data_IF_352069905825
#
_entry.id   IF_352069905825
#
_cell.length_a   1.000
_cell.length_b   1.000
_cell.length_c   1.000
_cell.angle_alpha   90.00
_cell.angle_beta   90.00
_cell.angle_gamma   90.00
#
_symmetry.space_group_name_H-M   'P 1'
#
loop_
_entity.id
_entity.type
_entity.pdbx_description
1 polymer ?
#
# COMPACT_ATOMS: atom_id res chain seq x y z
N UNK A 1 -41.31 13.31 -59.87
CA UNK A 1 -40.67 13.13 -60.82
C UNK A 1 -39.58 14.04 -60.30
N UNK A 2 -38.31 13.40 -60.04
CA UNK A 2 -37.85 12.34 -59.28
C UNK A 2 -36.51 12.48 -58.66
N UNK A 3 -36.24 11.71 -57.66
CA UNK A 3 -35.72 10.61 -57.38
C UNK A 3 -34.24 10.72 -57.71
N UNK A 4 -33.39 10.44 -56.98
CA UNK A 4 -32.16 9.20 -56.96
C UNK A 4 -30.34 10.33 -57.30
N UNK A 5 -29.64 10.47 -56.65
CA UNK A 5 -28.08 11.03 -56.70
C UNK A 5 -28.18 12.34 -55.88
N UNK A 6 -27.38 11.71 -54.49
CA UNK A 6 -26.17 11.31 -54.21
C UNK A 6 -26.09 11.37 -53.06
N UNK A 7 -25.85 10.04 -52.23
CA UNK A 7 -25.59 9.81 -51.02
C UNK A 7 -24.28 9.26 -50.58
N UNK A 8 -23.78 9.80 -51.42
CA UNK A 8 -22.29 9.30 -51.46
C UNK A 8 -20.97 10.10 -50.98
N UNK A 9 -21.63 11.48 -50.00
CA UNK A 9 -20.52 12.31 -49.57
C UNK A 9 -20.91 12.52 -47.78
N UNK A 10 -21.70 11.33 -47.31
CA UNK A 10 -21.92 11.46 -45.89
C UNK A 10 -21.37 10.01 -45.25
N UNK A 11 -20.41 9.10 -46.40
CA UNK A 11 -19.71 7.81 -45.93
C UNK A 11 -18.23 7.71 -45.95
N UNK A 12 -17.52 8.96 -46.15
CA UNK A 12 -16.58 8.48 -45.43
C UNK A 12 -15.92 9.78 -44.05
N UNK A 13 -16.21 10.29 -43.46
CA UNK A 13 -16.22 10.95 -42.12
C UNK A 13 -16.03 10.54 -40.98
N UNK A 14 -16.44 9.00 -41.56
CA UNK A 14 -16.17 8.06 -39.56
C UNK A 14 -14.81 6.91 -39.96
N UNK A 15 -14.31 6.98 -40.47
CA UNK A 15 -13.22 6.32 -40.57
C UNK A 15 -11.35 6.55 -40.30
N UNK A 16 -11.26 7.55 -39.53
CA UNK A 16 -10.09 8.22 -39.43
C UNK A 16 -10.00 8.55 -38.06
N UNK A 17 -10.77 8.43 -36.85
CA UNK A 17 -9.99 8.80 -35.80
C UNK A 17 -9.77 7.00 -34.87
N UNK A 18 -9.15 6.16 -35.45
CA UNK A 18 -8.99 4.80 -34.81
C UNK A 18 -7.70 5.14 -34.83
N UNK A 19 -6.47 5.88 -35.01
CA UNK A 19 -5.00 5.81 -34.99
C UNK A 19 -4.85 5.81 -33.44
N UNK A 20 -4.04 4.74 -32.68
CA UNK A 20 -2.96 4.57 -31.94
C UNK A 20 -2.99 4.93 -30.46
N UNK A 21 -4.31 4.67 -29.32
CA UNK A 21 -3.80 4.45 -28.06
C UNK A 21 -3.31 3.05 -28.56
N UNK A 22 -2.06 2.74 -28.36
CA UNK A 22 -1.77 1.16 -28.41
C UNK A 22 -1.61 1.40 -26.80
N UNK A 23 -2.19 0.16 -26.56
CA UNK A 23 -1.93 -0.40 -24.82
C UNK A 23 -0.45 -0.35 -25.02
N UNK A 24 0.28 -0.18 -24.11
CA UNK A 24 1.43 -0.32 -23.67
C UNK A 24 1.78 -1.85 -23.13
N UNK A 25 1.61 -2.72 -24.29
CA UNK A 25 1.51 -3.88 -23.85
C UNK A 25 3.47 -3.96 -23.21
N UNK A 26 3.71 -3.71 -22.29
CA UNK A 26 4.71 -4.30 -21.68
C UNK A 26 5.15 -5.65 -22.40
N UNK A 27 6.14 -5.69 -23.10
CA UNK A 27 7.07 -6.72 -23.20
C UNK A 27 7.37 -7.54 -22.49
N UNK A 28 6.93 -8.87 -22.71
CA UNK A 28 7.14 -9.40 -21.13
C UNK A 28 8.91 -9.76 -20.50
N UNK A 29 8.39 -9.00 -19.25
CA UNK A 29 10.16 -9.19 -18.96
C UNK A 29 9.93 -10.66 -18.73
N UNK A 30 11.32 -11.60 -19.48
CA UNK A 30 11.71 -12.61 -19.61
C UNK A 30 11.15 -13.00 -18.15
N UNK A 31 9.94 -14.31 -18.15
CA UNK A 31 9.03 -14.77 -16.94
C UNK A 31 10.14 -15.44 -16.17
N UNK A 32 10.85 -14.87 -15.05
CA UNK A 32 11.55 -16.02 -14.16
C UNK A 32 10.68 -17.08 -14.11
N UNK A 33 11.49 -18.21 -14.04
CA UNK A 33 11.15 -19.56 -13.83
C UNK A 33 10.18 -19.66 -12.70
N UNK A 34 9.19 -19.96 -13.11
CA UNK A 34 7.70 -20.53 -12.20
C UNK A 34 8.13 -20.97 -10.82
N UNK A 35 9.33 -21.79 -10.25
CA UNK A 35 9.59 -22.17 -9.23
C UNK A 35 10.20 -21.70 -8.38
N UNK A 36 10.97 -20.51 -9.21
CA UNK A 36 11.49 -18.86 -8.04
C UNK A 36 10.40 -18.93 -7.18
N UNK A 37 10.66 -19.03 -5.55
CA UNK A 37 10.45 -17.81 -4.70
C UNK A 37 11.74 -17.97 -4.15
N UNK A 38 10.79 -16.87 -2.72
CA UNK A 38 12.31 -16.71 -1.99
C UNK A 38 11.41 -15.79 -0.43
N UNK A 39 12.30 -15.65 0.74
CA UNK A 39 11.74 -15.12 1.53
C UNK A 39 12.28 -13.83 2.25
N UNK A 40 11.88 -12.65 2.41
CA UNK A 40 12.25 -11.76 3.30
C UNK A 40 11.81 -11.49 4.79
N UNK A 41 12.81 -11.38 5.69
CA UNK A 41 12.49 -10.99 6.63
C UNK A 41 12.26 -9.24 7.06
N UNK A 42 11.31 -9.06 7.53
CA UNK A 42 10.85 -7.62 7.58
C UNK A 42 10.63 -7.37 9.07
N UNK A 43 11.49 -6.08 9.66
CA UNK A 43 10.75 -6.03 11.20
C UNK A 43 10.42 -4.54 11.02
N UNK A 44 9.12 -4.37 12.15
CA UNK A 44 8.48 -3.04 11.72
C UNK A 44 9.70 -1.68 12.32
N UNK A 45 9.28 -0.97 11.84
CA UNK A 45 9.55 0.65 12.23
C UNK A 45 9.29 0.49 13.85
N UNK A 46 10.47 0.79 14.70
CA UNK A 46 10.42 1.01 15.79
C UNK A 46 10.89 -0.45 16.97
N UNK A 47 11.46 -1.50 15.89
CA UNK A 47 11.43 -3.08 16.22
C UNK A 47 12.20 -3.02 17.84
N UNK A 48 12.24 -3.59 18.50
CA UNK A 48 13.04 -3.36 20.29
C UNK A 48 12.81 -2.28 20.98
N UNK A 49 12.08 -1.33 20.72
CA UNK A 49 11.79 -0.22 21.48
C UNK A 49 10.84 -0.58 22.35
N UNK A 50 10.92 -0.29 24.00
CA UNK A 50 9.92 -0.11 25.20
C UNK A 50 8.64 0.72 25.00
N UNK A 51 8.06 1.12 23.85
CA UNK A 51 6.36 1.40 23.58
C UNK A 51 5.61 0.54 24.08
N UNK A 52 4.84 1.60 24.00
CA UNK A 52 2.63 0.81 24.33
C UNK A 52 2.48 0.73 23.06
N UNK A 53 1.19 0.12 23.19
CA UNK A 53 0.61 0.06 21.64
C UNK A 53 0.40 1.27 21.35
N UNK A 54 -0.26 1.73 21.78
CA UNK A 54 -1.12 3.13 21.76
C UNK A 54 0.15 4.56 21.17
N UNK A 55 1.18 4.24 21.93
CA UNK A 55 2.84 5.17 21.44
C UNK A 55 3.23 4.77 20.15
N UNK A 56 3.30 3.20 19.95
CA UNK A 56 3.83 3.04 18.59
C UNK A 56 2.55 3.52 17.41
N UNK A 57 1.31 3.03 17.64
CA UNK A 57 0.62 3.70 17.12
C UNK A 57 0.55 5.59 16.52
N UNK A 58 0.54 5.89 17.79
CA UNK A 58 0.52 7.48 17.44
C UNK A 58 1.64 8.08 17.13
N UNK A 59 2.61 7.48 17.29
CA UNK A 59 4.15 7.84 16.38
C UNK A 59 3.89 7.45 14.76
N UNK A 60 3.43 6.58 14.40
CA UNK A 60 2.74 6.29 13.11
C UNK A 60 1.68 7.22 12.51
N UNK A 61 0.79 7.85 13.43
CA UNK A 61 0.01 8.19 12.69
C UNK A 61 0.08 9.84 11.97
N UNK A 62 1.11 10.23 12.37
CA UNK A 62 1.46 11.47 11.38
C UNK A 62 1.87 11.04 10.27
N UNK A 63 2.59 9.87 9.83
CA UNK A 63 2.81 9.58 8.09
C UNK A 63 1.70 9.08 7.34
N UNK A 64 0.82 8.59 8.22
CA UNK A 64 -0.49 7.72 7.74
C UNK A 64 -1.95 9.04 7.38
N UNK A 65 -1.74 10.10 8.57
CA UNK A 65 -2.47 11.18 8.29
C UNK A 65 -1.88 12.03 6.56
N UNK A 66 -0.78 12.27 6.42
CA UNK A 66 -0.22 12.79 5.62
C UNK A 66 -0.28 11.91 4.16
N UNK A 67 -0.30 10.55 4.34
CA UNK A 67 -0.66 9.58 3.35
C UNK A 67 -1.88 9.43 2.56
N UNK A 68 -2.85 9.89 3.82
CA UNK A 68 -4.49 10.04 2.69
C UNK A 68 -4.09 11.03 2.31
N UNK A 69 -3.72 12.40 3.05
CA UNK A 69 -3.80 13.56 1.99
C UNK A 69 -3.66 13.58 0.57
N UNK A 70 -2.18 13.06 0.29
CA UNK A 70 -1.64 12.70 -0.72
C UNK A 70 -2.95 12.04 -1.94
N UNK A 71 -3.26 10.73 -1.38
CA UNK A 71 -4.07 9.99 -1.76
C UNK A 71 -5.09 10.51 -2.36
N UNK A 72 -5.53 11.23 -1.28
CA UNK A 72 -7.13 12.60 -1.89
C UNK A 72 -6.54 13.44 -2.79
N UNK A 73 -5.48 14.25 -2.58
CA UNK A 73 -4.52 14.78 -3.86
C UNK A 73 -4.71 14.39 -5.25
N UNK A 74 -3.58 13.50 -5.38
CA UNK A 74 -3.55 12.40 -6.09
C UNK A 74 -4.71 11.74 -6.89
N UNK A 75 -5.76 11.41 -5.84
CA UNK A 75 -7.27 10.56 -6.49
C UNK A 75 -7.62 12.51 -7.32
N UNK A 76 -7.62 13.30 -6.79
CA UNK A 76 -8.99 14.84 -7.00
C UNK A 76 -8.05 15.01 -8.52
N UNK A 77 -6.14 14.89 -8.76
CA UNK A 77 -5.80 15.63 -10.01
C UNK A 77 -5.65 14.62 -10.91
N UNK A 78 -6.33 13.27 -10.60
CA UNK A 78 -6.97 12.28 -11.69
C UNK A 78 -8.13 13.31 -12.65
N UNK A 79 -8.09 13.66 -12.12
CA UNK A 79 -9.11 14.96 -12.84
C UNK A 79 -8.49 16.04 -13.80
N UNK A 80 -7.13 16.46 -13.77
CA UNK A 80 -6.13 17.63 -13.83
C UNK A 80 -5.07 17.07 -14.30
N UNK A 81 -4.16 16.87 -14.94
CA UNK A 81 -2.86 16.37 -15.70
C UNK A 81 -2.02 17.18 -15.36
N UNK A 82 -1.26 17.50 -13.78
CA UNK A 82 -0.18 18.10 -13.28
C UNK A 82 -0.02 17.68 -11.75
N UNK A 83 0.97 17.24 -10.91
CA UNK A 83 1.09 17.81 -9.72
C UNK A 83 2.45 18.16 -10.19
N UNK A 84 2.44 19.81 -10.73
CA UNK A 84 4.02 20.12 -10.53
C UNK A 84 4.35 21.02 -8.52
N UNK A 85 5.40 19.68 -7.78
CA UNK A 85 6.22 20.32 -7.18
C UNK A 85 7.51 21.69 -7.27
N UNK A 86 7.54 22.93 -6.71
CA UNK A 86 8.10 23.85 -6.49
C UNK A 86 9.84 23.06 -6.80
N UNK A 87 10.48 23.15 -7.64
CA UNK A 87 12.21 22.82 -7.96
C UNK A 87 13.26 23.98 -7.52
N UNK A 88 14.09 23.30 -6.73
CA UNK A 88 15.21 24.01 -6.42
C UNK A 88 16.16 23.33 -6.63
N UNK A 89 17.29 23.33 -7.68
CA UNK A 89 17.90 22.72 -8.38
C UNK A 89 19.78 22.85 -7.11
N UNK A 90 19.75 21.45 -6.88
CA UNK A 90 20.89 21.11 -6.45
C UNK A 90 21.35 19.64 -7.28
N UNK A 91 22.99 20.60 -7.17
CA UNK A 91 23.74 19.41 -8.21
C UNK A 91 25.17 18.56 -7.30
N UNK A 92 24.73 17.06 -7.39
CA UNK A 92 25.80 16.52 -6.53
C UNK A 92 25.75 15.23 -7.38
N UNK A 93 26.73 14.45 -7.35
CA UNK A 93 26.85 13.60 -7.63
C UNK A 93 27.06 11.89 -7.45
N UNK A 94 26.76 10.93 -7.19
CA UNK A 94 27.08 9.85 -6.82
C UNK A 94 25.99 9.46 -5.46
N UNK A 95 25.45 8.39 -5.23
CA UNK A 95 25.02 7.90 -3.44
C UNK A 95 25.73 8.69 -2.39
N UNK A 96 26.90 9.10 -2.81
CA UNK A 96 28.22 9.93 -2.01
C UNK A 96 27.77 11.10 -1.19
N UNK A 97 26.70 11.82 -1.51
CA UNK A 97 26.53 12.79 -0.28
C UNK A 97 25.19 12.53 0.76
N UNK A 98 26.09 12.86 1.89
CA UNK A 98 25.18 12.82 3.29
C UNK A 98 24.20 13.24 3.64
N UNK A 99 23.10 12.41 2.69
CA UNK A 99 21.54 13.06 3.10
C UNK A 99 21.30 13.09 4.73
N UNK A 100 20.62 14.28 5.00
CA UNK A 100 20.55 14.58 6.65
C UNK A 100 19.65 14.05 7.26
N UNK A 101 19.61 12.35 7.23
CA UNK A 101 18.85 11.57 8.12
C UNK A 101 20.10 10.54 8.43
N UNK A 102 19.94 10.43 9.66
CA UNK A 102 20.29 9.06 10.42
C UNK A 102 20.10 8.18 9.96
N UNK A 103 20.29 7.23 9.32
CA UNK A 103 19.59 5.55 8.96
C UNK A 103 20.38 4.57 9.32
N UNK A 104 19.94 3.71 10.24
CA UNK A 104 20.02 2.89 11.10
C UNK A 104 21.22 1.42 10.06
N UNK A 105 21.57 1.76 8.68
CA UNK A 105 22.10 1.16 8.26
C UNK A 105 23.33 1.70 7.13
N UNK A 106 24.58 1.17 6.86
CA UNK A 106 25.18 2.12 6.14
C UNK A 106 24.31 2.21 4.93
N UNK A 107 25.11 3.98 4.05
CA UNK A 107 24.68 4.25 2.91
C UNK A 107 25.04 3.16 1.66
N UNK A 108 23.68 2.39 1.10
CA UNK A 108 24.55 1.86 -0.49
C UNK A 108 25.75 2.66 -1.35
N UNK A 109 27.05 2.48 -1.50
CA UNK A 109 27.63 2.61 -2.02
C UNK A 109 28.15 2.13 -3.38
N UNK A 110 27.03 2.48 -4.22
CA UNK A 110 27.69 2.14 -5.97
C UNK A 110 29.14 2.21 -6.45
N UNK A 111 29.87 2.55 -6.03
CA UNK A 111 31.34 2.26 -6.12
C UNK A 111 32.10 0.97 -6.36
N UNK A 112 31.63 0.81 -4.76
CA UNK A 112 32.18 -0.54 -4.41
C UNK A 112 31.20 -2.11 -4.80
N UNK A 113 30.17 -1.68 -6.14
CA UNK A 113 29.46 -3.25 -6.01
C UNK A 113 29.65 -2.98 -7.33
N UNK A 114 30.72 -3.88 -7.86
CA UNK A 114 30.99 -4.52 -9.65
C UNK A 114 29.95 -4.97 -10.49
N UNK A 115 28.67 -5.04 -9.50
CA UNK A 115 27.19 -4.97 -10.83
C UNK A 115 26.49 -4.15 -10.94
N UNK A 116 27.56 -2.94 -9.94
CA UNK A 116 26.06 -1.43 -10.20
C UNK A 116 26.32 -1.26 -11.22
N UNK A 117 25.40 -0.72 -12.06
CA UNK A 117 25.59 0.43 -13.11
C UNK A 117 24.62 1.47 -12.92
N UNK A 118 24.72 2.78 -13.41
CA UNK A 118 23.81 3.98 -13.68
C UNK A 118 23.01 3.32 -15.04
N UNK A 119 21.63 3.59 -14.59
CA UNK A 119 20.19 3.45 -15.66
C UNK A 119 20.59 4.67 -17.08
N UNK A 120 20.95 4.21 -18.19
CA UNK A 120 20.78 4.58 -19.21
C UNK A 120 19.18 5.65 -19.42
N UNK A 121 19.59 6.73 -20.10
CA UNK A 121 18.30 7.58 -20.69
C UNK A 121 16.80 7.00 -21.40
N UNK A 122 17.85 5.55 -22.13
CA UNK A 122 17.00 5.36 -23.21
C UNK A 122 16.45 3.58 -22.69
N UNK A 123 16.98 3.09 -21.34
CA UNK A 123 16.45 2.04 -21.19
C UNK A 123 14.84 2.45 -20.21
N UNK A 124 13.89 0.80 -20.15
CA UNK A 124 12.63 1.24 -19.79
C UNK A 124 12.46 1.39 -19.14
N UNK A 125 13.49 1.16 -17.54
CA UNK A 125 13.56 1.28 -16.62
C UNK A 125 13.58 3.64 -16.22
N UNK A 126 13.83 3.65 -17.07
CA UNK A 126 13.84 5.11 -17.31
C UNK A 126 13.10 6.15 -17.36
N UNK A 127 12.11 5.10 -18.99
CA UNK A 127 10.92 5.83 -19.57
C UNK A 127 9.73 4.96 -18.65
N UNK A 128 9.53 4.48 -18.01
CA UNK A 128 8.62 3.90 -16.90
C UNK A 128 8.11 4.74 -15.51
N UNK A 129 9.24 5.98 -15.72
CA UNK A 129 9.06 6.40 -14.60
C UNK A 129 8.19 7.91 -14.87
N UNK A 130 7.18 8.51 -14.21
CA UNK A 130 6.18 9.25 -14.07
C UNK A 130 6.86 10.44 -14.67
N UNK A 131 8.05 11.28 -13.70
CA UNK A 131 8.82 12.44 -13.57
C UNK A 131 10.22 11.94 -13.66
N UNK A 132 10.95 12.20 -14.89
CA UNK A 132 12.56 12.11 -14.77
C UNK A 132 13.03 12.93 -15.81
N UNK A 133 14.17 13.01 -15.46
CA UNK A 133 15.11 13.97 -16.47
C UNK A 133 15.99 13.31 -16.99
N UNK A 134 16.54 13.96 -18.20
CA UNK A 134 18.02 12.78 -18.60
C UNK A 134 18.90 14.34 -18.87
N UNK A 135 19.70 14.29 -17.88
CA UNK A 135 21.26 14.76 -17.18
C UNK A 135 21.93 14.43 -16.50
N UNK A 136 22.83 13.72 -17.19
CA UNK A 136 24.05 12.64 -17.00
C UNK A 136 23.55 11.78 -16.13
N UNK A 137 22.30 11.24 -16.83
CA UNK A 137 22.03 9.55 -16.57
C UNK A 137 20.50 10.04 -16.84
N UNK A 138 20.06 9.01 -15.81
CA UNK A 138 18.20 8.87 -15.73
C UNK A 138 18.33 9.49 -14.33
N UNK A 139 17.59 10.44 -14.18
CA UNK A 139 17.59 11.31 -12.75
C UNK A 139 15.78 11.01 -12.48
N UNK A 140 15.40 10.78 -11.04
CA UNK A 140 13.99 11.02 -11.01
C UNK A 140 13.81 11.72 -9.83
N UNK A 141 12.72 12.00 -9.78
CA UNK A 141 11.55 12.63 -9.08
C UNK A 141 10.65 12.34 -8.29
N UNK A 142 10.39 11.70 -6.96
CA UNK A 142 9.13 10.80 -6.61
C UNK A 142 8.96 11.44 -5.36
N UNK A 143 7.30 11.44 -5.37
CA UNK A 143 6.72 12.39 -4.49
C UNK A 143 6.17 11.23 -3.59
N UNK A 144 5.63 10.63 -2.27
CA UNK A 144 5.13 9.68 -1.58
C UNK A 144 3.94 10.61 -0.79
N UNK A 145 3.06 9.23 -0.82
CA UNK A 145 1.68 9.20 0.22
C UNK A 145 1.83 10.34 1.11
N UNK A 146 2.79 10.24 1.78
CA UNK A 146 3.23 10.92 3.58
C UNK A 146 4.10 12.59 3.33
N UNK A 147 3.74 13.00 2.00
CA UNK A 147 4.21 14.23 1.30
C UNK A 147 5.64 14.29 1.78
N UNK A 148 6.52 13.18 1.82
CA UNK A 148 7.81 12.99 1.95
C UNK A 148 8.34 12.78 0.32
N UNK A 149 9.33 13.52 -0.26
CA UNK A 149 9.86 13.19 -1.50
C UNK A 149 11.22 13.00 -1.56
N UNK A 150 11.90 12.33 -2.80
CA UNK A 150 13.03 11.98 -3.21
C UNK A 150 13.55 12.51 -4.28
N UNK A 151 14.35 12.68 -4.62
CA UNK A 151 15.05 13.07 -5.69
C UNK A 151 17.18 12.51 -5.71
N UNK A 152 16.80 12.00 -7.00
CA UNK A 152 18.20 11.70 -7.30
C UNK A 152 18.39 10.50 -8.71
N UNK A 153 18.81 9.84 -8.76
CA UNK A 153 19.19 8.76 -10.02
C UNK A 153 19.11 7.54 -9.64
N UNK A 154 18.78 6.79 -11.05
CA UNK A 154 18.38 5.75 -10.98
C UNK A 154 19.74 4.50 -11.40
N UNK A 155 20.03 3.55 -10.64
CA UNK A 155 20.84 2.70 -10.78
C UNK A 155 20.10 1.60 -10.88
N UNK A 156 21.03 0.73 -11.41
CA UNK A 156 20.90 -0.98 -11.00
C UNK A 156 21.75 -1.69 -10.88
N UNK A 157 21.41 -3.05 -9.99
CA UNK A 157 22.53 -3.71 -9.27
C UNK A 157 22.01 -5.16 -9.56
N UNK A 158 22.45 -5.92 -9.13
CA UNK A 158 22.13 -7.16 -8.06
C UNK A 158 21.91 -7.42 -6.89
N UNK A 159 20.05 -7.60 -6.79
CA UNK A 159 19.72 -8.18 -5.92
C UNK A 159 20.05 -9.62 -5.15
N UNK A 160 20.71 -9.70 -3.68
CA UNK A 160 20.59 -11.20 -3.60
C UNK A 160 19.91 -11.41 -2.08
N UNK A 161 18.83 -12.53 -2.02
CA UNK A 161 17.89 -12.60 -1.47
C UNK A 161 18.02 -13.88 -0.68
N UNK A 162 18.07 -13.93 0.51
CA UNK A 162 18.57 -15.23 1.30
C UNK A 162 17.33 -16.25 1.17
N UNK A 163 17.57 -17.56 0.78
CA UNK A 163 16.65 -18.72 0.63
C UNK A 163 16.88 -19.50 1.87
N UNK A 164 15.38 -19.31 2.63
CA UNK A 164 15.36 -20.60 4.17
C UNK A 164 15.04 -21.52 3.39
N UNK A 165 15.39 -22.25 2.38
CA UNK A 165 15.09 -23.85 1.93
C UNK A 165 16.49 -24.18 0.44
N UNK A 166 16.53 -23.20 0.11
CA UNK A 166 17.55 -23.85 -1.23
C UNK A 166 18.68 -23.09 -1.70
N UNK A 167 18.84 -21.53 -0.30
CA UNK A 167 20.55 -21.21 -0.68
C UNK A 167 20.13 -19.65 -1.58
N UNK A 168 20.97 -19.42 -0.88
CA UNK A 168 20.98 -17.66 -1.81
C UNK A 168 20.61 -17.28 -3.25
N UNK A 169 19.30 -16.87 -3.45
CA UNK A 169 19.06 -16.25 -4.72
C UNK A 169 19.27 -14.81 -5.27
N UNK A 170 20.19 -14.90 -6.05
CA UNK A 170 21.16 -13.85 -7.08
C UNK A 170 20.33 -13.30 -8.35
N UNK A 171 19.86 -11.77 -8.45
CA UNK A 171 18.73 -11.67 -9.80
C UNK A 171 19.47 -9.88 -9.96
N UNK A 172 20.11 -10.26 -11.39
CA UNK A 172 21.05 -8.93 -11.95
C UNK A 172 19.71 -7.94 -12.40
N UNK A 173 20.49 -7.25 -12.24
CA UNK A 173 20.16 -5.30 -13.34
C UNK A 173 18.46 -4.82 -12.59
N UNK A 174 18.20 -5.39 -10.80
CA UNK A 174 16.92 -4.86 -10.67
C UNK A 174 17.70 -3.27 -10.53
N UNK A 175 16.57 -2.13 -11.22
CA UNK A 175 16.40 -0.91 -10.57
C UNK A 175 15.91 -0.45 -9.56
N UNK A 176 16.44 0.61 -9.34
CA UNK A 176 16.45 1.30 -7.99
C UNK A 176 16.67 2.76 -8.10
N UNK A 177 16.13 3.30 -6.75
CA UNK A 177 16.72 5.06 -6.76
C UNK A 177 17.52 5.48 -6.11
N UNK A 178 18.98 5.62 -6.33
CA UNK A 178 19.46 6.06 -5.57
C UNK A 178 19.27 8.09 -5.37
N UNK A 179 18.89 7.75 -3.89
CA UNK A 179 18.67 9.17 -3.47
C UNK A 179 19.56 10.04 -2.64
N UNK A 180 19.40 11.26 -3.22
CA UNK A 180 20.52 12.41 -2.99
C UNK A 180 19.78 13.54 -2.53
N UNK A 181 18.62 13.83 -2.51
CA UNK A 181 18.17 14.93 -2.07
C UNK A 181 16.46 14.08 -1.32
N UNK A 182 16.73 13.52 -0.47
CA UNK A 182 15.20 13.25 0.04
C UNK A 182 14.51 14.65 1.68
N UNK A 183 13.56 14.70 1.16
CA UNK A 183 12.40 16.27 2.13
C UNK A 183 11.46 14.99 2.62
N UNK A 184 11.30 15.21 3.97
CA UNK A 184 9.91 14.92 4.99
C UNK A 184 10.49 14.16 6.22
N UNK A 185 9.26 13.20 6.76
CA UNK A 185 10.09 12.26 7.76
C UNK A 185 9.98 11.10 7.51
N UNK A 186 10.21 10.06 7.42
CA UNK A 186 10.19 8.86 6.98
C UNK A 186 11.51 8.16 6.45
N UNK A 187 12.63 8.99 6.17
CA UNK A 187 13.99 8.34 5.23
C UNK A 187 14.84 7.76 6.18
N UNK A 188 14.89 8.58 7.44
CA UNK A 188 15.64 8.16 8.64
C UNK A 188 14.89 6.61 9.25
N UNK A 189 13.97 6.09 9.18
CA UNK A 189 13.32 5.18 9.68
C UNK A 189 14.17 3.86 8.93
N UNK A 190 14.62 3.62 7.98
CA UNK A 190 14.84 2.66 7.03
C UNK A 190 16.07 3.01 6.07
N UNK A 191 16.62 2.28 5.48
CA UNK A 191 17.86 2.76 4.52
C UNK A 191 17.19 2.85 2.90
N UNK A 192 15.89 2.90 2.90
CA UNK A 192 15.37 2.92 1.54
C UNK A 192 13.72 2.05 1.84
N UNK A 193 13.19 2.08 0.47
CA UNK A 193 11.95 2.02 0.32
C UNK A 193 11.52 1.05 -0.74
N UNK A 194 10.38 -0.21 -0.31
CA UNK A 194 10.43 -1.22 -1.15
C UNK A 194 9.25 -0.83 -1.76
N UNK A 195 8.68 -0.88 -3.11
CA UNK A 195 7.88 -0.48 -3.46
C UNK A 195 7.23 -2.03 -4.63
N UNK A 196 6.12 -2.47 -3.76
CA UNK A 196 5.54 -3.87 -4.03
C UNK A 196 4.01 -3.44 -4.67
N UNK A 197 3.90 -2.08 -5.43
CA UNK A 197 2.60 -1.75 -6.22
C UNK A 197 2.95 -2.58 -7.61
N UNK A 198 2.05 -2.31 -8.34
CA UNK A 198 1.73 -3.49 -9.50
C UNK A 198 2.18 -2.17 -10.90
N UNK A 199 2.81 -1.17 -10.73
CA UNK A 199 3.81 -0.23 -11.46
C UNK A 199 5.11 -1.27 -11.98
N UNK A 200 6.05 -0.56 -13.25
CA UNK A 200 6.98 -1.20 -13.89
C UNK A 200 8.12 -1.53 -13.27
N UNK A 201 8.15 -0.10 -12.26
CA UNK A 201 9.32 -0.24 -11.62
C UNK A 201 9.21 -0.93 -10.19
N UNK A 202 8.26 -1.44 -9.81
CA UNK A 202 8.10 -2.07 -8.29
C UNK A 202 8.73 -3.29 -8.37
N UNK A 203 9.18 -4.58 -7.06
CA UNK A 203 9.92 -5.27 -7.44
C UNK A 203 9.69 -6.59 -7.16
N UNK A 204 7.81 -6.47 -7.22
CA UNK A 204 7.04 -7.73 -7.80
C UNK A 204 7.18 -7.77 -9.59
N UNK A 205 7.25 -6.64 -10.16
CA UNK A 205 7.21 -6.35 -11.46
C UNK A 205 8.66 -6.40 -12.40
N UNK A 206 9.39 -5.82 -11.56
CA UNK A 206 11.19 -6.63 -12.19
C UNK A 206 11.62 -7.93 -12.13
N UNK A 207 11.01 -8.54 -11.00
CA UNK A 207 11.33 -9.61 -10.43
C UNK A 207 10.38 -10.80 -11.55
N UNK A 208 9.64 -10.04 -12.45
CA UNK A 208 9.14 -10.90 -12.88
C UNK A 208 7.43 -11.95 -12.68
N UNK A 209 7.30 -11.43 -11.39
CA UNK A 209 6.57 -12.73 -10.27
C UNK A 209 5.33 -12.17 -10.37
N UNK A 210 4.71 -13.41 -10.80
CA UNK A 210 3.18 -13.72 -10.63
C UNK A 210 1.93 -13.41 -9.09
N UNK A 211 2.93 -13.88 -8.48
CA UNK A 211 2.41 -13.55 -7.12
C UNK A 211 3.59 -13.34 -5.72
N UNK A 212 3.06 -12.78 -4.88
CA UNK A 212 3.96 -12.26 -3.84
C UNK A 212 2.83 -12.31 -2.52
N UNK A 213 3.36 -12.41 -1.08
CA UNK A 213 2.34 -12.49 -0.04
C UNK A 213 3.16 -11.57 1.08
N UNK A 214 2.66 -11.33 2.33
CA UNK A 214 3.02 -10.84 3.57
C UNK A 214 2.06 -11.30 4.76
N UNK A 215 2.61 -11.47 5.47
CA UNK A 215 2.27 -11.53 6.99
C UNK A 215 2.68 -10.62 8.23
N UNK A 216 2.23 -9.96 8.35
CA UNK A 216 2.54 -8.75 9.37
C UNK A 216 2.16 -9.27 10.92
N UNK A 217 3.15 -9.29 11.63
CA UNK A 217 3.12 -9.47 13.21
C UNK A 217 2.54 -8.24 13.59
N UNK A 218 2.04 -8.83 14.79
CA UNK A 218 1.16 -7.98 16.08
C UNK A 218 2.09 -6.67 16.34
N UNK A 219 1.89 -5.88 16.13
CA UNK A 219 2.34 -4.30 16.36
C UNK A 219 2.39 -3.81 17.84
N UNK A 220 1.60 -5.59 18.69
CA UNK A 220 2.49 -5.10 20.18
C UNK A 220 3.57 -6.18 20.76
N UNK A 221 4.00 -6.84 19.42
CA UNK A 221 5.22 -8.23 19.78
C UNK A 221 6.28 -7.32 19.02
N UNK A 222 7.53 -8.24 19.84
CA UNK A 222 9.03 -8.05 18.67
C UNK A 222 9.20 -8.57 18.35
N UNK A 223 8.67 -9.32 17.07
CA UNK A 223 8.55 -10.22 16.04
C UNK A 223 8.91 -9.76 14.51
N UNK A 224 9.59 -11.12 14.18
CA UNK A 224 10.07 -10.28 12.85
C UNK A 224 8.60 -10.55 11.62
N UNK A 225 8.49 -10.05 10.93
CA UNK A 225 6.96 -10.48 9.70
C UNK A 225 7.97 -11.12 8.16
N UNK A 226 7.01 -11.60 7.91
CA UNK A 226 7.71 -12.50 6.67
C UNK A 226 7.36 -11.45 5.42
N UNK A 227 7.78 -11.77 3.86
CA UNK A 227 7.48 -11.15 2.65
C UNK A 227 7.75 -12.55 2.11
N UNK A 228 6.79 -13.17 1.07
CA UNK A 228 7.17 -14.46 0.83
C UNK A 228 6.22 -13.58 -1.04
N UNK A 229 7.90 -14.63 -1.69
CA UNK A 229 7.66 -13.87 -3.04
C UNK A 229 7.53 -15.34 -3.85
N UNK A 230 6.90 -15.05 -5.13
CA UNK A 230 7.13 -16.65 -6.21
C UNK A 230 6.46 -17.72 -5.56
N UNK A 231 7.06 -18.64 -6.16
CA UNK A 231 6.92 -20.44 -5.37
C UNK A 231 6.67 -20.06 -4.25
N UNK A 232 6.94 -19.13 -3.07
CA UNK A 232 6.88 -19.59 -1.69
C UNK A 232 5.65 -18.46 -1.19
N UNK A 233 4.73 -17.49 -2.23
CA UNK A 233 3.80 -16.60 -1.92
C UNK A 233 2.93 -17.47 -1.12
N UNK A 234 2.65 -18.27 -1.62
CA UNK A 234 1.00 -18.97 -1.44
C UNK A 234 1.91 -20.68 0.14
N UNK A 235 2.64 -20.47 0.81
CA UNK A 235 3.10 -21.16 1.86
C UNK A 235 2.39 -21.27 2.53
N UNK A 236 1.89 -22.28 3.15
CA UNK A 236 0.30 -22.68 4.04
C UNK A 236 -0.79 -21.98 3.45
N UNK A 237 -0.95 -21.73 1.94
CA UNK A 237 -2.14 -22.11 1.80
C UNK A 237 -2.73 -23.34 1.41
N UNK A 238 -3.14 -23.84 2.64
CA UNK A 238 -4.06 -25.12 2.52
C UNK A 238 -5.13 -24.59 1.98
N UNK A 239 -5.76 -25.66 1.00
CA UNK A 239 -7.10 -25.26 0.45
C UNK A 239 -8.47 -24.64 0.95
N UNK A 240 -7.56 -23.57 2.05
CA UNK A 240 -9.18 -23.01 2.28
C UNK A 240 -9.72 -22.44 1.05
N UNK A 241 -11.12 -22.59 0.83
CA UNK A 241 -11.95 -22.18 -0.62
C UNK A 241 -11.66 -20.85 -0.95
N UNK A 242 -12.71 -20.84 -2.34
CA UNK A 242 -13.21 -19.25 -2.38
C UNK A 242 -13.38 -18.57 -1.07
N UNK A 243 -13.92 -18.81 -0.20
CA UNK A 243 -14.15 -18.14 0.97
C UNK A 243 -12.99 -16.70 1.41
N UNK A 244 -11.72 -17.02 0.93
CA UNK A 244 -10.91 -15.90 1.73
C UNK A 244 -10.34 -15.07 0.59
N UNK A 245 -10.99 -14.75 -0.55
CA UNK A 245 -10.50 -14.11 -1.72
C UNK A 245 -11.24 -13.20 -2.30
N UNK A 246 -10.91 -12.13 -2.73
CA UNK A 246 -11.43 -10.96 -3.60
C UNK A 246 -10.90 -10.90 -4.67
N UNK A 247 -11.83 -10.78 -5.59
CA UNK A 247 -11.15 -9.75 -6.76
C UNK A 247 -10.24 -8.39 -6.79
N UNK A 248 -9.19 -8.72 -7.71
CA UNK A 248 -8.83 -6.75 -7.72
C UNK A 248 -9.70 -6.44 -8.50
N UNK A 249 -10.06 -4.76 -8.28
CA UNK A 249 -10.79 -3.89 -9.46
C UNK A 249 -9.52 -3.09 -9.56
N UNK A 250 -9.65 -2.72 -10.99
CA UNK A 250 -8.64 -1.69 -11.67
C UNK A 250 -9.34 -0.14 -11.35
N UNK A 251 -8.11 0.47 -11.03
CA UNK A 251 -8.76 1.86 -11.30
C UNK A 251 -7.74 2.59 -12.64
N UNK A 252 -8.07 2.49 -13.90
CA UNK A 252 -7.35 3.59 -14.65
C UNK A 252 -6.91 4.85 -14.32
N UNK A 253 -7.40 5.50 -13.02
CA UNK A 253 -6.34 6.95 -13.07
C UNK A 253 -4.96 6.48 -11.67
N UNK A 254 -5.30 5.32 -11.38
CA UNK A 254 -4.14 5.13 -10.31
C UNK A 254 -4.23 3.09 -10.77
N UNK A 255 -3.37 3.24 -11.62
CA UNK A 255 -3.09 1.67 -12.07
C UNK A 255 -2.18 0.84 -11.38
N UNK A 256 -1.56 1.57 -10.21
CA UNK A 256 -0.41 0.73 -9.51
C UNK A 256 -0.77 0.34 -8.12
N UNK A 257 -2.55 0.79 -8.07
CA UNK A 257 -2.83 0.76 -6.49
C UNK A 257 -3.55 -0.87 -6.52
N UNK A 258 -3.44 -1.69 -5.55
CA UNK A 258 -4.36 -3.08 -5.39
C UNK A 258 -5.76 -2.59 -4.44
N UNK A 259 -6.45 -2.10 -5.52
CA UNK A 259 -7.97 -1.73 -5.10
C UNK A 259 -8.79 -3.20 -4.47
N UNK A 260 -9.66 -2.97 -4.23
CA UNK A 260 -10.82 -4.25 -3.77
C UNK A 260 -12.14 -3.90 -3.74
N UNK A 261 -13.12 -4.08 -3.69
CA UNK A 261 -14.45 -3.35 -3.19
C UNK A 261 -14.95 -3.96 -2.06
N UNK A 262 -15.62 -3.38 -1.22
CA UNK A 262 -15.88 -3.06 0.01
C UNK A 262 -17.55 -3.00 -0.12
N UNK A 263 -18.28 -3.85 0.10
CA UNK A 263 -19.86 -3.70 -0.07
C UNK A 263 -20.42 -2.90 1.07
N UNK A 264 -20.08 -3.93 2.32
CA UNK A 264 -20.50 -3.48 3.83
C UNK A 264 -19.55 -3.64 4.89
N UNK A 265 -19.93 -3.80 5.97
CA UNK A 265 -19.55 -3.53 7.35
C UNK A 265 -20.54 -4.13 8.17
N UNK A 266 -20.30 -4.89 8.81
CA UNK A 266 -21.24 -5.75 10.40
C UNK A 266 -20.25 -5.03 11.38
N UNK A 267 -20.87 -4.75 12.83
CA UNK A 267 -20.53 -4.30 14.14
C UNK A 267 -21.22 -4.96 14.96
N UNK A 268 -20.99 -6.32 15.65
CA UNK A 268 -21.86 -7.15 16.25
C UNK A 268 -22.61 -8.38 15.59
N UNK A 269 -23.86 -8.17 15.55
CA UNK A 269 -24.59 -8.77 14.89
C UNK A 269 -25.33 -7.19 13.85
N UNK A 270 -25.01 -6.13 14.10
CA UNK A 270 -25.63 -4.75 13.16
C UNK A 270 -24.98 -5.05 11.57
N UNK A 271 -25.71 -5.40 10.28
CA UNK A 271 -24.69 -4.70 9.10
C UNK A 271 -24.84 -2.91 9.38
N UNK A 272 -24.50 -2.43 8.88
CA UNK A 272 -24.41 -1.26 8.87
C UNK A 272 -25.57 -0.47 7.93
N UNK A 273 -26.63 -0.01 8.18
CA UNK A 273 -27.32 0.66 7.15
C UNK A 273 -26.92 1.80 6.15
N UNK A 274 -26.14 1.38 5.14
CA UNK A 274 -25.64 1.94 3.87
C UNK A 274 -25.61 1.11 2.40
N UNK A 275 -25.99 2.41 1.80
CA UNK A 275 -25.91 1.50 -0.13
C UNK A 275 -24.28 0.72 -0.04
N UNK A 276 -24.78 -0.03 -0.51
CA UNK A 276 -22.87 -0.67 -1.25
C UNK A 276 -22.18 0.00 -2.30
N UNK A 277 -23.31 0.84 -2.80
CA UNK A 277 -22.88 2.18 -3.33
C UNK A 277 -21.74 3.13 -2.70
N UNK A 278 -21.76 3.14 -1.93
CA UNK A 278 -21.20 4.36 -0.72
C UNK A 278 -19.26 4.03 -0.95
N UNK A 279 -19.33 2.89 -0.65
CA UNK A 279 -17.72 2.69 -1.14
C UNK A 279 -17.57 2.15 -2.28
N UNK A 280 -18.22 2.14 -3.62
CA UNK A 280 -17.48 1.43 -4.33
C UNK A 280 -16.74 2.69 -5.48
N UNK A 281 -15.87 1.90 -6.40
CA UNK A 281 -14.56 2.58 -6.97
C UNK A 281 -15.84 3.50 -8.16
N UNK A 282 -15.76 4.40 -8.81
CA UNK A 282 -16.63 5.29 -9.48
C UNK A 282 -15.78 5.43 -10.67
N UNK A 283 -16.64 5.87 -11.79
CA UNK A 283 -15.89 6.01 -12.91
C UNK A 283 -15.15 6.96 -13.15
N UNK A 284 -14.92 8.01 -12.04
CA UNK A 284 -14.22 8.96 -12.15
C UNK A 284 -12.72 8.63 -11.32
N UNK A 285 -12.44 7.86 -11.10
CA UNK A 285 -11.51 6.98 -9.82
C UNK A 285 -11.44 7.24 -8.80
N UNK A 286 -12.37 7.60 -8.19
CA UNK A 286 -12.70 8.27 -6.43
C UNK A 286 -13.19 7.29 -5.72
N UNK A 287 -13.24 6.85 -4.65
CA UNK A 287 -13.79 6.01 -3.42
C UNK A 287 -12.82 4.52 -4.09
N UNK A 288 -13.58 3.10 -3.94
CA UNK A 288 -12.96 2.67 -3.93
C UNK A 288 -11.92 2.05 -2.32
N UNK A 289 -11.57 0.79 -2.37
CA UNK A 289 -10.65 0.64 -1.43
C UNK A 289 -9.48 0.27 -1.51
N UNK A 290 -8.30 0.38 -1.01
CA UNK A 290 -6.72 -0.02 -1.24
C UNK A 290 -6.21 -0.71 -0.26
N UNK A 291 -5.40 -1.70 -0.79
CA UNK A 291 -4.55 -2.47 0.19
C UNK A 291 -3.59 -1.68 0.34
N UNK A 292 -3.10 -1.19 1.74
CA UNK A 292 -1.82 -0.27 1.82
C UNK A 292 -1.10 -0.85 2.88
N UNK A 293 -0.27 -1.36 2.71
CA UNK A 293 1.14 -1.76 4.26
C UNK A 293 1.42 -0.89 4.76
N UNK A 294 1.81 0.46 3.71
CA UNK A 294 2.86 1.28 4.23
C UNK A 294 1.57 2.80 5.03
N UNK A 295 0.24 2.15 5.27
CA UNK A 295 -0.15 3.26 6.01
C UNK A 295 -0.90 2.51 7.35
N UNK A 296 -0.86 3.03 8.16
CA UNK A 296 -1.00 2.58 9.56
C UNK A 296 -2.32 1.92 10.37
N UNK A 297 -3.60 3.15 9.94
CA UNK A 297 -4.93 3.17 10.25
C UNK A 297 -5.87 2.60 8.87
N UNK A 298 -6.89 1.64 8.87
CA UNK A 298 -7.91 1.81 8.19
C UNK A 298 -8.82 2.83 7.97
N UNK A 299 -8.55 3.74 6.58
CA UNK A 299 -9.21 4.81 6.81
C UNK A 299 -10.50 4.68 5.89
N UNK A 300 -11.64 4.97 5.94
CA UNK A 300 -12.92 4.83 5.47
C UNK A 300 -13.50 6.11 5.08
N UNK A 301 -14.45 6.26 3.86
CA UNK A 301 -15.46 7.31 3.27
C UNK A 301 -15.87 8.03 4.69
N UNK A 302 -16.22 8.63 4.55
CA UNK A 302 -16.45 9.81 5.55
C UNK A 302 -18.28 8.96 6.21
N UNK A 303 -19.08 9.25 5.37
CA UNK A 303 -19.93 8.29 5.59
C UNK A 303 -20.23 7.19 6.11
N UNK A 304 -19.44 6.18 5.77
CA UNK A 304 -18.33 4.83 6.72
C UNK A 304 -18.57 4.81 7.67
N UNK A 305 -17.17 6.23 7.65
CA UNK A 305 -16.42 5.94 9.07
C UNK A 305 -17.59 6.13 10.01
N UNK A 306 -18.87 7.46 9.77
CA UNK A 306 -19.87 8.10 10.54
C UNK A 306 -20.47 6.81 11.31
N UNK A 307 -21.07 5.97 9.85
CA UNK A 307 -22.14 5.12 10.51
C UNK A 307 -21.29 3.88 12.03
N UNK A 308 -19.57 3.18 11.45
CA UNK A 308 -19.15 2.72 12.21
C UNK A 308 -19.38 3.49 13.25
N UNK A 309 -18.89 4.42 13.47
CA UNK A 309 -18.49 5.40 15.28
C UNK A 309 -19.53 5.17 15.66
N UNK A 310 -21.06 5.76 15.29
CA UNK A 310 -21.85 5.78 15.84
C UNK A 310 -22.55 4.20 16.43
N UNK A 311 -22.14 3.07 15.49
CA UNK A 311 -22.60 1.61 15.97
C UNK A 311 -21.24 1.14 17.21
N UNK A 312 -20.63 1.50 16.72
CA UNK A 312 -19.48 1.48 17.93
C UNK A 312 -19.64 1.68 19.32
N UNK A 313 -20.16 3.08 19.37
CA UNK A 313 -21.00 3.92 20.65
C UNK A 313 -21.75 3.37 21.04
N UNK A 314 -22.93 3.22 20.29
CA UNK A 314 -24.15 2.11 20.80
C UNK A 314 -23.81 0.72 21.61
N UNK A 315 -23.03 -0.05 21.16
CA UNK A 315 -22.65 -1.25 21.89
C UNK A 315 -21.73 -1.65 22.81
N UNK A 316 -20.53 -0.66 22.50
CA UNK A 316 -19.20 -0.91 23.71
C UNK A 316 -20.11 -0.51 25.17
N UNK A 317 -21.04 0.14 25.48
CA UNK A 317 -21.94 0.62 26.22
C UNK A 317 -20.46 1.58 27.47
N UNK A 318 -19.50 1.86 27.18
CA UNK A 318 -18.41 2.96 27.55
C UNK A 318 -19.01 3.89 27.52
N UNK A 319 -18.13 5.15 28.81
CA UNK A 319 -18.48 6.08 27.97
C UNK A 319 -17.06 6.58 27.41
N UNK A 320 -17.62 7.10 25.97
CA UNK A 320 -16.68 8.10 25.12
C UNK A 320 -15.92 8.73 25.93
N UNK A 321 -14.15 8.86 25.82
CA UNK A 321 -13.65 9.86 26.46
C UNK A 321 -13.28 10.98 25.34
N UNK A 322 -12.89 12.02 26.23
CA UNK A 322 -12.62 13.43 25.74
C UNK A 322 -11.54 13.34 25.12
N UNK A 323 -10.45 12.35 25.37
CA UNK A 323 -8.97 12.74 25.32
C UNK A 323 -8.67 12.07 23.81
N UNK A 324 -9.88 12.16 23.03
CA UNK A 324 -9.47 11.30 22.05
C UNK A 324 -8.71 12.41 20.29
N UNK A 325 -9.08 13.58 21.02
CA UNK A 325 -8.01 15.11 19.98
C UNK A 325 -6.70 14.70 20.80
N UNK A 326 -6.46 14.38 22.06
CA UNK A 326 -4.86 14.42 21.93
C UNK A 326 -4.74 13.08 22.03
N UNK A 327 -5.09 12.02 21.84
CA UNK A 327 -4.70 10.87 21.31
C UNK A 327 -4.49 10.75 19.85
N UNK A 328 -5.46 11.34 19.04
CA UNK A 328 -5.20 11.34 17.51
C UNK A 328 -5.96 10.54 16.99
N UNK A 329 -6.70 9.84 17.99
CA UNK A 329 -7.92 8.56 17.16
C UNK A 329 -9.39 9.00 17.75
N UNK A 330 -9.95 8.90 16.11
CA UNK A 330 -11.38 9.34 15.96
C UNK A 330 -12.40 9.35 17.24
N UNK A 331 -12.48 8.15 17.98
CA UNK A 331 -13.35 7.72 19.00
C UNK A 331 -12.21 6.07 19.83
N UNK A 332 -12.49 6.98 20.91
CA UNK A 332 -11.80 6.67 22.50
C UNK A 332 -13.20 6.18 23.46
N UNK A 333 -12.92 5.33 24.21
CA UNK A 333 -14.00 4.91 25.51
C UNK A 333 -12.66 4.98 26.74
N UNK A 334 -13.28 5.14 27.55
CA UNK A 334 -12.53 5.06 28.86
C UNK A 334 -12.73 3.94 29.36
N UNK A 335 -11.30 3.40 29.91
CA UNK A 335 -11.46 1.91 30.62
C UNK A 335 -12.10 2.10 31.91
N UNK A 336 -13.02 1.13 32.38
CA UNK A 336 -13.58 0.94 33.62
C UNK A 336 -12.19 0.37 34.36
N UNK A 337 -11.57 -0.46 34.00
CA UNK A 337 -10.88 -1.47 34.40
C UNK A 337 -9.22 -1.44 33.74
N UNK A 338 -8.86 -2.28 34.38
CA UNK A 338 -6.89 -2.38 33.31
C UNK A 338 -7.26 -3.60 32.57
N UNK A 339 -8.32 -4.20 32.84
CA UNK A 339 -8.74 -5.22 32.38
C UNK A 339 -9.47 -5.38 31.23
N UNK A 340 -9.03 -6.10 29.46
CA UNK A 340 -9.62 -5.45 28.82
C UNK A 340 -10.94 -7.42 28.44
N UNK A 341 -10.15 -8.02 29.18
CA UNK A 341 -11.18 -9.57 28.86
C UNK A 341 -12.62 -8.95 29.81
N UNK A 342 -12.59 -8.07 30.55
CA UNK A 342 -13.66 -7.50 30.62
C UNK A 342 -15.08 -6.67 30.12
N UNK A 343 -14.16 -6.63 29.60
CA UNK A 343 -14.58 -5.72 28.09
C UNK A 343 -15.44 -6.35 26.66
N UNK A 344 -16.54 -6.11 26.89
CA UNK A 344 -17.26 -7.12 25.72
C UNK A 344 -17.27 -5.85 24.70
N UNK A 345 -15.78 -6.23 23.38
CA UNK A 345 -15.82 -5.84 22.55
C UNK A 345 -16.58 -6.44 21.22
N UNK A 346 -17.62 -5.41 20.33
CA UNK A 346 -18.08 -5.82 18.95
C UNK A 346 -17.55 -6.44 17.88
N UNK A 347 -18.06 -7.87 17.67
CA UNK A 347 -17.10 -8.43 16.61
C UNK A 347 -17.30 -7.16 15.17
N UNK A 348 -15.91 -6.78 14.50
CA UNK A 348 -15.87 -6.36 13.18
C UNK A 348 -15.79 -6.84 11.99
N UNK A 349 -16.47 -6.77 11.11
CA UNK A 349 -16.30 -7.83 10.05
C UNK A 349 -16.68 -6.61 8.66
N UNK A 350 -15.78 -6.89 7.69
CA UNK A 350 -15.21 -6.22 6.15
C UNK A 350 -16.43 -7.14 5.24
N UNK A 351 -17.20 -6.31 4.68
CA UNK A 351 -17.77 -7.91 3.67
C UNK A 351 -17.08 -7.09 2.13
N UNK A 352 -16.08 -7.84 1.73
CA UNK A 352 -15.83 -7.85 0.45
C UNK A 352 -16.07 -8.15 -0.56
N UNK A 353 -16.12 -8.03 -2.07
CA UNK A 353 -17.04 -8.87 -3.05
C UNK A 353 -16.22 -10.65 -2.99
N UNK A 354 -16.99 -11.47 -2.60
CA UNK A 354 -17.31 -12.43 -3.02
C UNK A 354 -16.37 -13.48 -1.42
N UNK A 355 -15.88 -12.31 -0.21
CA UNK A 355 -15.54 -13.12 0.69
C UNK A 355 -15.81 -11.98 2.36
N UNK A 356 -16.11 -12.45 3.30
CA UNK A 356 -16.49 -11.77 4.53
C UNK A 356 -14.72 -11.87 5.71
N UNK A 357 -13.91 -10.73 5.83
CA UNK A 357 -13.18 -10.62 7.00
C UNK A 357 -13.81 -10.40 8.08
N UNK A 358 -13.76 -11.26 9.08
CA UNK A 358 -14.11 -10.90 10.39
C UNK A 358 -12.68 -10.67 11.07
N UNK A 359 -12.67 -9.23 11.71
CA UNK A 359 -11.35 -8.93 12.04
C UNK A 359 -11.23 -9.41 13.57
N UNK A 360 -10.09 -9.81 14.42
CA UNK A 360 -10.12 -9.89 15.81
C UNK A 360 -9.89 -8.48 16.85
N UNK A 361 -10.89 -8.43 17.93
CA UNK A 361 -10.37 -7.23 18.56
C UNK A 361 -9.06 -6.57 18.36
N UNK A 362 -7.66 -6.88 18.69
CA UNK A 362 -6.88 -6.41 18.01
C UNK A 362 -6.68 -5.76 17.12
N UNK A 363 -6.69 -6.23 16.17
CA UNK A 363 -6.72 -5.56 14.64
C UNK A 363 -7.71 -3.87 14.25
N UNK A 364 -8.53 -3.79 15.40
CA UNK A 364 -9.00 -2.67 15.19
C UNK A 364 -9.51 -1.89 17.06
N UNK A 365 -8.92 -2.11 17.85
CA UNK A 365 -8.96 -1.61 19.49
C UNK A 365 -7.51 -1.77 19.49
N UNK A 366 -7.44 -0.21 20.04
CA UNK A 366 -5.94 -0.23 20.78
C UNK A 366 -6.18 0.67 22.36
N UNK A 367 -5.92 -0.40 23.03
CA UNK A 367 -6.14 -0.07 24.74
C UNK A 367 -4.63 0.61 24.83
N UNK A 368 -4.41 1.52 25.94
CA UNK A 368 -3.72 2.34 26.84
C UNK A 368 -4.49 2.14 28.47
N UNK A 369 -3.94 0.79 29.34
CA UNK A 369 -4.64 0.82 30.78
C UNK A 369 -3.66 2.47 31.46
N UNK A 370 -3.05 2.53 31.07
CA UNK A 370 -2.29 3.83 31.58
C UNK A 370 -2.61 5.30 30.89
N UNK A 371 -3.00 5.48 30.31
CA UNK A 371 -4.17 6.31 29.68
C UNK A 371 -5.34 6.11 30.13
N UNK A 372 -5.72 5.20 30.43
CA UNK A 372 -7.16 4.76 30.98
C UNK A 372 -8.15 4.63 29.57
N UNK A 373 -7.40 4.18 28.55
CA UNK A 373 -8.01 4.28 27.15
C UNK A 373 -8.42 3.00 26.31
N UNK A 374 -9.27 2.83 25.79
CA UNK A 374 -9.83 2.50 24.38
C UNK A 374 -9.74 2.88 23.22
N UNK A 375 -9.53 2.61 22.02
CA UNK A 375 -9.64 3.66 20.70
C UNK A 375 -9.90 2.81 19.95
N UNK A 376 -10.62 2.74 19.08
CA UNK A 376 -10.84 2.59 17.54
C UNK A 376 -9.14 2.53 16.41
N UNK A 377 -8.78 1.62 15.84
CA UNK A 377 -7.72 2.38 14.80
C UNK A 377 -8.33 2.06 13.46
N UNK A 378 -9.25 3.10 13.14
CA UNK A 378 -10.09 3.90 12.34
C UNK A 378 -10.39 5.14 12.26
N UNK A 379 -10.17 5.41 10.86
CA UNK A 379 -10.22 7.26 10.39
C UNK A 379 -10.97 7.23 9.37
N UNK A 380 -11.60 8.62 9.31
CA UNK A 380 -11.81 8.56 8.50
C UNK A 380 -11.39 9.40 6.80
N UNK A 381 -11.51 9.39 6.06
CA UNK A 381 -11.32 9.54 4.53
C UNK A 381 -12.49 10.62 4.00
N UNK A 382 -11.79 11.22 3.13
CA UNK A 382 -12.46 12.58 2.02
C UNK A 382 -12.74 11.76 0.72
N UNK A 383 -12.29 11.06 0.48
CA UNK A 383 -12.26 10.67 -1.49
C UNK A 383 -12.11 9.16 -1.62
N UNK A 384 -11.19 7.98 -1.07
CA UNK A 384 -11.00 6.87 -0.96
C UNK A 384 -10.93 5.97 0.33
N UNK A 385 -11.23 4.71 -0.05
CA UNK A 385 -10.79 3.79 1.52
C UNK A 385 -9.24 3.53 1.25
N UNK A 386 -8.76 3.17 2.68
CA UNK A 386 -7.71 2.60 2.65
C UNK A 386 -7.81 1.14 3.59
N UNK A 387 -7.24 0.03 3.55
CA UNK A 387 -7.27 -0.97 4.32
C UNK A 387 -5.74 -0.69 4.89
N UNK A 388 -5.60 -0.03 6.26
CA UNK A 388 -4.36 -0.29 6.80
C UNK A 388 -3.58 -1.16 7.31
N UNK A 389 -2.29 -1.28 7.57
CA UNK A 389 -1.72 -2.18 8.12
C UNK A 389 -1.61 -2.74 9.39
N UNK A 390 -2.53 -2.13 10.43
CA UNK A 390 -2.82 -2.68 11.86
C UNK A 390 -4.11 -3.78 11.65
N UNK A 391 -4.78 -3.80 10.77
CA UNK A 391 -5.67 -4.23 9.98
C UNK A 391 -5.68 -5.58 9.19
N UNK A 392 -4.10 -5.70 8.72
CA UNK A 392 -3.76 -6.70 8.10
C UNK A 392 -2.80 -7.41 8.90
N UNK A 393 -2.80 -6.98 10.56
CA UNK A 393 -1.83 -8.18 11.39
C UNK A 393 -2.32 -9.73 11.18
N UNK A 394 -1.37 -10.59 11.76
CA UNK A 394 -1.88 -11.94 11.53
C UNK A 394 -2.56 -12.10 10.70
N UNK A 395 -2.84 -11.80 9.34
CA UNK A 395 -3.30 -12.24 8.18
C UNK A 395 -2.13 -12.36 7.35
N UNK A 396 -2.03 -13.71 6.45
CA UNK A 396 -1.31 -13.97 5.37
C UNK A 396 -2.51 -13.11 4.24
N UNK A 397 -1.39 -11.87 3.91
CA UNK A 397 -2.39 -10.98 2.31
C UNK A 397 -1.37 -11.51 1.19
N UNK A 398 -2.29 -12.38 0.40
CA UNK A 398 -1.82 -13.02 -1.21
C UNK A 398 -2.61 -12.09 -1.92
N UNK A 399 -1.13 -11.58 -2.66
CA UNK A 399 -1.72 -11.12 -4.06
C UNK A 399 -1.36 -11.96 -5.03
N UNK A 400 -2.00 -12.56 -5.69
CA UNK A 400 -2.19 -13.17 -6.88
C UNK A 400 -2.68 -12.77 -8.04
N UNK A 401 -1.26 -12.05 -8.80
CA UNK A 401 -1.59 -11.30 -9.91
C UNK A 401 -1.81 -11.79 -11.25
N UNK A 402 -1.55 -12.83 -11.63
CA UNK A 402 -1.86 -14.07 -12.58
C UNK A 402 -3.41 -14.17 -12.65
N UNK A 403 -4.20 -14.16 -11.20
CA UNK A 403 -5.56 -14.54 -11.09
C UNK A 403 -6.22 -13.39 -11.15
N UNK A 404 -5.97 -12.40 -10.58
CA UNK A 404 -6.20 -10.79 -10.55
C UNK A 404 -6.92 -10.61 -9.10
N UNK A 405 -6.24 -11.15 -7.99
CA UNK A 405 -6.94 -11.85 -6.72
C UNK A 405 -5.98 -11.23 -5.40
N UNK A 406 -6.70 -11.42 -4.43
CA UNK A 406 -6.10 -10.92 -3.36
C UNK A 406 -7.16 -11.76 -1.98
N UNK A 407 -6.09 -12.95 -1.43
CA UNK A 407 -6.83 -13.07 -0.18
C UNK A 407 -6.24 -13.04 1.08
N UNK A 408 -6.60 -12.96 1.78
CA UNK A 408 -6.76 -12.45 3.43
C UNK A 408 -6.71 -13.57 4.36
N UNK A 409 -5.75 -14.19 4.93
CA UNK A 409 -5.74 -15.67 5.63
C UNK A 409 -5.25 -15.78 6.99
N UNK A 410 -6.15 -15.86 7.90
CA UNK A 410 -5.55 -16.30 9.50
C UNK A 410 -4.46 -16.77 9.65
N UNK A 411 -3.20 -16.15 9.81
CA UNK A 411 -2.09 -16.88 10.13
C UNK A 411 -1.10 -16.25 11.29
N UNK A 412 -0.55 -17.51 12.01
CA UNK A 412 0.23 -16.72 12.83
C UNK A 412 1.53 -16.76 12.80
N UNK A 413 1.54 -15.41 12.55
CA UNK A 413 2.89 -14.69 11.35
C UNK A 413 4.13 -15.09 11.93
N UNK A 414 4.26 -14.91 13.29
CA UNK A 414 5.90 -14.94 13.82
C UNK A 414 5.98 -16.74 13.88
N UNK A 415 5.53 -17.36 13.20
CA UNK A 415 5.80 -18.93 12.97
C UNK A 415 5.82 -19.61 11.54
N UNK A 416 5.72 -18.25 11.15
CA UNK A 416 5.53 -18.63 9.57
C UNK A 416 6.58 -18.70 8.61
#
# INVERSE_FOLDING_TARGET
MDSFQSLTSLLLLLLTTSLLVQPSFSTPHQSLNTKLGFRVGATRIDYGKNLTKLQLVQRSLHHGRARLEMFTKMATTASGNNIQAPIFPGSGDACHAPSVFDQPTPVFDTTKSSTCSNVSCTSDLCQDMNVFKCTDGCKYLYSYGDESSTEGFMAQDTFTFEDSGSGPVSIPNIGFGCGVNNQGTGFGQGSGLVGLGRGPLSLVSQLGLGKFSYCLTSISENKTSNVLFGALADLNYSTSGASHRTPLVQNPFQPSFYYVSLEGITIGETLLPMPKSTMKLKEDGSGGMIIDSGTTLTYLQEEAFRALKMEFKSQMKLRVSESSDTIGLDLCFDLPTEDLSEIAVPKLKLHFEGMDLELPPENYMISDPSMGVVCLAMAASSRMSILGNIQQQNLLVLHDLEKETVSFIPTQCDQL
#
